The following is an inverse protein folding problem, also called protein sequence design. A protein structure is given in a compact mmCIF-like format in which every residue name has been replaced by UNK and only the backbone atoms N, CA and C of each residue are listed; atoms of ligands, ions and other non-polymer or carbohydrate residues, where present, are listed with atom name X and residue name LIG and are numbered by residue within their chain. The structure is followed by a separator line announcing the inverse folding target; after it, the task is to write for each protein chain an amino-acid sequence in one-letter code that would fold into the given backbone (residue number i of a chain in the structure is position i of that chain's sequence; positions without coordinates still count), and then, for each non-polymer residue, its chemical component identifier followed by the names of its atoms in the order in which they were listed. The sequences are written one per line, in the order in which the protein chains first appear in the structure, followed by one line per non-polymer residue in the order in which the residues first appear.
data_IF_163328543000
#
_entry.id   IF_163328543000
#
_cell.length_a   1.000
_cell.length_b   1.000
_cell.length_c   1.000
_cell.angle_alpha   90.00
_cell.angle_beta   90.00
_cell.angle_gamma   90.00
#
_symmetry.space_group_name_H-M   'P 1'
#
loop_
_entity.id
_entity.type
_entity.pdbx_description
1 polymer ?
#
# COMPACT_ATOMS: atom_id res chain seq x y z
N UNK A 1 -63.87 4.59 -23.98
CA UNK A 1 -62.40 4.34 -24.52
C UNK A 1 -61.68 5.60 -24.13
N UNK A 2 -62.09 7.04 -23.97
CA UNK A 2 -61.57 8.05 -23.00
C UNK A 2 -61.62 8.01 -21.86
N UNK A 3 -62.62 7.38 -21.09
CA UNK A 3 -62.42 7.75 -19.14
C UNK A 3 -61.78 6.46 -18.84
N UNK A 4 -61.29 5.86 -19.18
CA UNK A 4 -59.85 4.91 -18.72
C UNK A 4 -58.81 5.58 -18.88
N UNK A 5 -58.84 6.03 -20.11
CA UNK A 5 -57.05 6.48 -20.10
C UNK A 5 -56.90 8.04 -19.05
N UNK A 6 -58.43 8.89 -19.13
CA UNK A 6 -58.23 9.98 -17.61
C UNK A 6 -57.83 9.35 -16.39
N UNK A 7 -58.98 7.92 -16.29
CA UNK A 7 -58.22 7.54 -14.60
C UNK A 7 -57.29 7.08 -14.51
N UNK A 8 -56.23 6.84 -15.47
CA UNK A 8 -54.80 6.27 -15.29
C UNK A 8 -54.03 7.60 -15.31
N UNK A 9 -54.14 8.62 -15.82
CA UNK A 9 -53.57 9.59 -15.99
C UNK A 9 -53.95 10.57 -14.87
N UNK A 10 -54.91 10.42 -13.94
CA UNK A 10 -55.51 11.14 -12.82
C UNK A 10 -54.73 9.94 -11.88
N UNK A 11 -54.69 8.64 -11.77
CA UNK A 11 -54.21 8.02 -10.74
C UNK A 11 -52.24 8.21 -10.59
N UNK A 12 -51.69 8.37 -12.06
CA UNK A 12 -50.19 8.46 -12.22
C UNK A 12 -49.98 10.11 -11.74
N UNK A 13 -50.56 11.05 -12.02
CA UNK A 13 -50.72 12.49 -11.26
C UNK A 13 -50.68 12.48 -10.16
N UNK A 14 -51.12 11.79 -9.40
CA UNK A 14 -51.79 12.09 -7.98
C UNK A 14 -50.37 12.47 -7.28
N UNK A 15 -50.44 12.98 -5.99
CA UNK A 15 -49.09 13.09 -5.37
C UNK A 15 -48.47 11.79 -4.39
N UNK A 16 -48.78 10.55 -4.41
CA UNK A 16 -48.67 9.27 -4.00
C UNK A 16 -47.37 9.20 -4.83
N UNK A 17 -47.39 8.76 -5.80
CA UNK A 17 -46.86 8.05 -6.90
C UNK A 17 -46.17 8.90 -7.22
N UNK A 18 -46.05 9.90 -7.71
CA UNK A 18 -45.16 10.85 -8.04
C UNK A 18 -43.73 11.17 -6.46
N UNK A 19 -44.23 10.76 -5.63
CA UNK A 19 -43.33 10.92 -4.19
C UNK A 19 -42.49 9.70 -4.86
N UNK A 20 -42.90 8.60 -4.85
CA UNK A 20 -42.52 7.04 -4.94
C UNK A 20 -41.69 7.15 -5.91
N UNK A 21 -41.78 7.76 -7.39
CA UNK A 21 -40.81 7.87 -8.17
C UNK A 21 -39.66 8.72 -7.99
N UNK A 22 -39.75 9.67 -7.70
CA UNK A 22 -38.59 10.47 -6.80
C UNK A 22 -37.88 9.92 -5.98
N UNK A 23 -38.39 9.17 -5.04
CA UNK A 23 -37.99 8.55 -3.96
C UNK A 23 -36.84 7.55 -4.53
N UNK A 24 -37.25 6.75 -5.19
CA UNK A 24 -36.59 5.61 -6.04
C UNK A 24 -35.60 6.15 -7.16
N UNK A 25 -35.73 7.98 -7.70
CA UNK A 25 -34.82 8.13 -8.71
C UNK A 25 -33.39 8.52 -7.45
N UNK A 26 -33.65 9.37 -6.53
CA UNK A 26 -32.72 9.61 -5.68
C UNK A 26 -31.91 8.48 -4.88
N UNK A 27 -32.47 7.43 -4.63
CA UNK A 27 -31.48 6.19 -4.26
C UNK A 27 -31.29 5.42 -5.39
N UNK A 28 -31.93 5.92 -6.91
CA UNK A 28 -30.55 4.96 -7.89
C UNK A 28 -29.52 6.14 -8.01
N UNK A 29 -29.74 7.82 -8.02
CA UNK A 29 -28.74 8.57 -8.22
C UNK A 29 -27.44 8.21 -7.29
N UNK A 30 -28.33 7.72 -5.86
CA UNK A 30 -27.50 7.90 -4.98
C UNK A 30 -26.44 6.26 -4.96
N UNK A 31 -26.73 5.11 -5.44
CA UNK A 31 -26.25 4.06 -5.86
C UNK A 31 -25.52 3.88 -6.66
N UNK A 32 -25.76 4.80 -7.75
CA UNK A 32 -24.39 5.68 -8.83
C UNK A 32 -23.79 5.96 -8.37
N UNK A 33 -23.77 7.15 -7.69
CA UNK A 33 -22.76 7.87 -6.89
C UNK A 33 -22.02 7.47 -6.05
N UNK A 34 -22.20 6.29 -5.25
CA UNK A 34 -21.30 5.27 -4.38
C UNK A 34 -20.56 4.31 -5.13
N UNK A 35 -21.02 3.75 -6.39
CA UNK A 35 -20.39 2.87 -7.72
C UNK A 35 -19.37 3.66 -8.32
N UNK A 36 -19.35 5.19 -8.21
CA UNK A 36 -18.33 5.88 -9.31
C UNK A 36 -17.52 6.51 -7.98
N UNK A 37 -17.75 6.64 -6.55
CA UNK A 37 -16.43 6.57 -5.63
C UNK A 37 -16.04 5.86 -5.72
N UNK A 38 -16.51 4.33 -5.25
CA UNK A 38 -15.67 2.86 -5.63
C UNK A 38 -14.68 2.93 -6.39
N UNK A 39 -15.06 3.21 -7.81
CA UNK A 39 -14.27 3.01 -8.77
C UNK A 39 -13.05 4.17 -8.77
N UNK A 40 -13.36 5.12 -8.55
CA UNK A 40 -12.31 6.77 -7.97
C UNK A 40 -11.47 6.05 -6.96
N UNK A 41 -11.94 5.57 -6.36
CA UNK A 41 -11.11 5.20 -5.01
C UNK A 41 -10.22 4.20 -5.06
N UNK A 42 -10.51 3.58 -6.67
CA UNK A 42 -9.24 2.13 -6.99
C UNK A 42 -8.19 2.77 -8.10
N UNK A 43 -8.60 3.86 -8.51
CA UNK A 43 -7.67 4.25 -9.25
C UNK A 43 -6.97 4.89 -8.57
N UNK A 44 -7.34 6.09 -7.27
CA UNK A 44 -6.42 6.10 -6.63
C UNK A 44 -5.07 5.61 -5.73
N UNK A 45 -6.46 4.39 -5.47
CA UNK A 45 -4.98 3.58 -4.94
C UNK A 45 -4.24 3.02 -5.66
N UNK A 46 -4.52 2.57 -7.30
CA UNK A 46 -3.53 2.07 -7.83
C UNK A 46 -2.41 2.92 -8.34
N UNK A 47 -2.48 4.21 -8.16
CA UNK A 47 -1.23 5.23 -8.36
C UNK A 47 -0.20 5.16 -6.82
N UNK A 48 -1.52 5.19 -5.82
CA UNK A 48 -0.49 4.64 -4.82
C UNK A 48 0.22 3.30 -4.42
N UNK A 49 -0.27 2.53 -4.91
CA UNK A 49 0.52 1.29 -4.99
C UNK A 49 1.57 1.33 -5.36
N UNK A 50 1.66 2.27 -7.02
CA UNK A 50 2.71 2.25 -7.58
C UNK A 50 3.86 2.82 -7.24
N UNK A 51 3.61 3.76 -6.70
CA UNK A 51 4.62 4.58 -5.79
C UNK A 51 5.10 4.06 -4.74
N UNK A 52 4.29 3.00 -3.80
CA UNK A 52 4.49 2.36 -2.95
C UNK A 52 5.61 0.84 -2.94
N UNK A 53 5.48 0.11 -4.46
CA UNK A 53 6.21 -0.12 -5.20
C UNK A 53 7.63 -0.05 -5.33
N UNK A 54 7.50 1.20 -6.05
CA UNK A 54 8.85 2.49 -6.11
C UNK A 54 9.51 2.33 -5.11
N UNK A 55 9.19 2.61 -4.06
CA UNK A 55 10.06 2.77 -3.15
C UNK A 55 10.37 1.84 -2.40
N UNK A 56 9.64 0.53 -2.13
CA UNK A 56 10.08 -0.93 -1.16
C UNK A 56 11.09 -1.38 -2.36
N UNK A 57 11.41 -1.18 -3.06
CA UNK A 57 11.78 -1.67 -4.79
C UNK A 57 13.50 -0.86 -4.24
N UNK A 58 13.10 0.32 -4.03
CA UNK A 58 14.49 0.98 -4.13
C UNK A 58 14.83 0.90 -2.30
N UNK A 59 14.31 0.48 -1.05
CA UNK A 59 14.68 0.34 0.11
C UNK A 59 15.23 -1.02 0.40
N UNK A 60 14.75 -2.14 -0.89
CA UNK A 60 15.69 -3.57 -1.06
C UNK A 60 16.62 -3.29 -1.29
N UNK A 61 16.99 -2.55 -2.39
CA UNK A 61 18.00 -2.42 -2.82
C UNK A 61 19.15 -1.21 -2.16
N UNK A 62 18.91 -0.52 -1.13
CA UNK A 62 19.37 0.17 -0.48
C UNK A 62 20.19 -1.11 0.58
N UNK A 63 18.99 -2.10 1.42
CA UNK A 63 19.08 -2.87 2.35
C UNK A 63 20.49 -4.43 2.17
N UNK A 64 20.03 -4.36 0.32
CA UNK A 64 21.34 -5.35 0.25
C UNK A 64 22.53 -4.54 -0.12
N UNK A 65 22.96 -3.39 -0.15
CA UNK A 65 24.16 -2.44 -0.41
C UNK A 65 24.64 -2.48 0.96
N UNK A 66 23.68 -2.10 1.98
CA UNK A 66 24.25 -2.05 3.34
C UNK A 66 24.46 -3.41 4.03
N UNK A 67 24.42 -4.33 3.28
CA UNK A 67 24.64 -6.25 3.75
C UNK A 67 25.92 -6.03 2.66
N UNK A 68 26.00 -5.66 1.37
CA UNK A 68 27.49 -5.76 0.91
C UNK A 68 28.50 -4.75 1.80
N UNK A 69 28.58 -3.66 2.14
CA UNK A 69 29.07 -2.80 2.78
C UNK A 69 29.85 -3.24 4.11
N UNK A 70 28.73 -4.34 4.88
CA UNK A 70 29.23 -4.62 6.07
C UNK A 70 29.92 -5.81 6.12
N UNK A 71 29.50 -6.23 5.51
CA UNK A 71 30.41 -7.41 4.68
C UNK A 71 32.11 -7.09 4.89
N UNK A 72 32.21 -6.01 4.07
CA UNK A 72 33.76 -5.45 3.68
C UNK A 72 34.19 -4.48 4.69
N UNK A 73 33.37 -3.97 5.41
CA UNK A 73 33.95 -3.01 6.45
C UNK A 73 34.59 -4.18 7.88
N UNK A 74 33.61 -4.87 8.20
CA UNK A 74 33.91 -5.57 9.70
C UNK A 74 35.37 -6.33 9.46
N UNK A 75 35.72 -7.09 8.31
CA UNK A 75 36.78 -8.28 8.83
C UNK A 75 38.80 -7.32 8.08
N UNK A 76 38.52 -6.66 7.30
CA UNK A 76 39.39 -6.06 6.67
C UNK A 76 40.47 -5.03 6.87
N UNK A 77 39.15 -4.04 7.40
CA UNK A 77 39.48 -2.27 8.22
C UNK A 77 40.10 -2.96 9.74
N UNK A 78 39.04 -3.58 10.46
CA UNK A 78 39.48 -3.82 11.80
C UNK A 78 40.78 -4.58 11.86
N UNK A 79 41.11 -5.80 11.67
CA UNK A 79 42.20 -6.10 11.14
C UNK A 79 43.32 -5.76 10.91
N UNK A 80 43.41 -4.87 9.83
CA UNK A 80 44.37 -3.53 9.87
C UNK A 80 44.94 -2.77 10.57
N UNK A 81 44.09 -2.36 11.42
CA UNK A 81 44.03 -1.70 12.66
C UNK A 81 44.67 -2.35 13.49
N UNK A 82 44.59 -3.59 14.22
CA UNK A 82 44.79 -4.27 15.04
C UNK A 82 46.35 -4.76 14.22
N UNK A 83 46.28 -5.17 13.35
CA UNK A 83 47.91 -5.43 13.20
C UNK A 83 48.88 -4.14 12.95
N UNK A 84 48.42 -2.77 12.10
CA UNK A 84 49.12 -2.23 12.25
C UNK A 84 49.78 -0.52 13.25
N UNK A 85 48.51 -0.71 13.95
CA UNK A 85 48.48 0.08 14.74
C UNK A 85 48.49 0.03 16.20
N UNK A 86 47.80 -1.17 16.75
CA UNK A 86 48.41 -2.07 17.86
C UNK A 86 49.25 -3.39 17.94
N UNK A 87 50.09 -3.69 17.26
CA UNK A 87 51.05 -4.15 16.79
C UNK A 87 50.49 -5.83 17.26
N UNK A 88 49.73 -6.00 17.11
CA UNK A 88 49.05 -7.28 17.62
C UNK A 88 48.96 -8.33 16.81
N UNK A 89 49.59 -9.42 16.95
CA UNK A 89 49.76 -11.21 16.06
C UNK A 89 49.27 -11.93 16.58
N UNK A 90 48.85 -12.47 15.57
CA UNK A 90 48.03 -13.63 16.24
C UNK A 90 48.46 -14.72 17.03
N UNK A 91 48.05 -14.95 18.09
CA UNK A 91 48.61 -15.98 18.78
C UNK A 91 48.88 -17.49 18.82
N UNK A 92 50.18 -18.00 18.87
CA UNK A 92 49.97 -19.23 19.05
C UNK A 92 49.53 -20.52 19.43
N UNK A 93 49.05 -21.26 18.91
CA UNK A 93 48.41 -22.57 19.61
C UNK A 93 49.03 -23.07 21.08
N UNK A 94 49.93 -22.67 21.76
CA UNK A 94 50.03 -23.00 22.96
C UNK A 94 49.67 -21.27 23.86
N UNK A 95 49.22 -19.80 23.96
CA UNK A 95 48.77 -19.57 24.41
C UNK A 95 47.46 -19.37 24.26
N UNK A 96 46.51 -20.54 23.87
CA UNK A 96 45.14 -20.62 24.00
C UNK A 96 44.72 -21.16 24.80
N UNK A 97 43.87 -20.49 26.26
CA UNK A 97 43.35 -21.23 27.28
C UNK A 97 41.68 -21.65 26.89
N UNK A 98 41.21 -22.50 26.73
CA UNK A 98 40.01 -22.79 26.66
C UNK A 98 39.57 -22.74 28.12
N UNK A 99 38.58 -21.51 28.25
CA UNK A 99 37.68 -21.51 29.70
C UNK A 99 36.28 -22.43 28.92
N UNK A 100 35.83 -23.68 30.47
CA UNK A 100 35.09 -24.16 29.56
C UNK A 100 33.98 -24.06 31.05
#
# INVERSE_FOLDING_TARGET
MPAVLRLFIDWFLSPKPLLAAALTSVFVVSAIGVAYSAHETRNMYRDLQQLEKSHDDLEHEYEKLLLEQSAWADYTRLNELAFKELEMQAPEADDLVVLR
#
